data_IF_050212213771
#
_entry.id   IF_050212213771
#
_cell.length_a   1.000
_cell.length_b   1.000
_cell.length_c   1.000
_cell.angle_alpha   90.00
_cell.angle_beta   90.00
_cell.angle_gamma   90.00
#
_symmetry.space_group_name_H-M   'P 1'
#
loop_
_entity.id
_entity.type
_entity.pdbx_description
1 polymer ?
#
# COMPACT_ATOMS: atom_id res chain seq x y z
N UNK A 1 0.43 -31.36 2.29
CA UNK A 1 2.16 -30.39 2.50
C UNK A 1 2.60 -30.73 3.45
N UNK A 2 3.53 -30.98 3.08
CA UNK A 2 4.72 -30.92 3.99
C UNK A 2 4.98 -30.16 5.01
N UNK A 3 5.56 -30.37 6.17
CA UNK A 3 5.35 -29.22 7.19
C UNK A 3 6.89 -28.13 6.98
N UNK A 4 6.27 -27.14 7.14
CA UNK A 4 7.53 -26.03 6.60
C UNK A 4 8.68 -25.61 7.76
N UNK A 5 8.24 -26.46 8.65
CA UNK A 5 9.58 -26.65 9.93
C UNK A 5 10.39 -27.86 9.52
N UNK A 6 10.44 -28.47 8.10
CA UNK A 6 11.22 -29.62 7.13
C UNK A 6 12.01 -28.58 6.96
N UNK A 7 12.00 -27.02 6.29
CA UNK A 7 12.42 -26.66 5.25
C UNK A 7 13.75 -25.40 6.04
N UNK A 8 13.35 -25.03 7.78
CA UNK A 8 14.15 -24.71 8.43
C UNK A 8 15.28 -25.40 9.39
N UNK A 9 15.17 -26.78 9.20
CA UNK A 9 16.16 -27.30 9.70
C UNK A 9 17.43 -27.81 8.68
N UNK A 10 18.72 -28.25 9.46
CA UNK A 10 19.69 -28.48 9.07
C UNK A 10 19.71 -30.06 7.99
N UNK A 11 18.71 -30.26 7.10
CA UNK A 11 18.88 -31.67 6.73
C UNK A 11 20.04 -32.12 5.71
N UNK A 12 20.44 -32.91 5.12
CA UNK A 12 21.43 -33.03 4.00
C UNK A 12 20.70 -32.64 2.23
N UNK A 13 19.73 -32.49 2.60
CA UNK A 13 19.05 -31.84 1.04
C UNK A 13 19.09 -30.35 1.11
N UNK A 14 19.27 -29.60 2.38
CA UNK A 14 19.08 -27.95 2.66
C UNK A 14 21.09 -28.05 1.70
N UNK A 15 20.94 -27.06 1.17
CA UNK A 15 22.01 -26.82 -0.05
C UNK A 15 22.62 -26.10 0.93
N UNK A 16 23.76 -26.45 1.49
CA UNK A 16 25.34 -26.18 1.89
C UNK A 16 25.89 -25.89 0.92
N UNK A 17 26.14 -24.48 1.14
CA UNK A 17 26.72 -23.56 -0.34
C UNK A 17 28.28 -24.02 -0.08
N UNK A 18 28.60 -24.72 -0.99
CA UNK A 18 30.30 -24.83 -1.41
C UNK A 18 31.15 -23.67 -0.46
N UNK A 19 32.38 -24.29 -0.65
CA UNK A 19 33.43 -23.19 0.03
C UNK A 19 33.68 -22.12 -1.10
N UNK A 20 33.09 -21.11 -0.69
CA UNK A 20 33.38 -19.86 -1.61
C UNK A 20 34.38 -18.76 -1.38
N UNK A 21 34.20 -17.67 -2.68
CA UNK A 21 34.28 -16.32 -2.36
C UNK A 21 32.83 -15.64 -1.53
N UNK A 22 33.60 -14.93 0.02
CA UNK A 22 32.08 -14.51 0.14
C UNK A 22 32.56 -12.88 -0.49
N UNK A 23 31.13 -12.28 -0.90
CA UNK A 23 30.85 -11.35 -1.21
C UNK A 23 29.99 -10.77 -0.69
N UNK A 24 29.66 -9.82 -0.89
CA UNK A 24 28.08 -8.55 -0.04
C UNK A 24 27.49 -7.67 -1.31
N UNK A 25 26.25 -7.65 -1.59
CA UNK A 25 25.43 -7.21 -2.15
C UNK A 25 24.39 -6.33 -1.50
N UNK A 26 24.42 -4.88 -2.27
CA UNK A 26 23.59 -4.09 -1.31
C UNK A 26 21.97 -4.01 -2.34
N UNK A 27 20.64 -3.97 -1.48
CA UNK A 27 19.42 -4.06 -2.29
C UNK A 27 18.20 -3.43 -1.36
N UNK A 28 17.34 -3.35 -1.91
CA UNK A 28 15.97 -2.72 -1.00
C UNK A 28 15.30 -4.43 -0.77
N UNK A 29 15.02 -4.55 0.41
CA UNK A 29 13.64 -5.05 0.75
C UNK A 29 12.63 -4.87 0.36
N UNK A 30 12.01 -5.28 -0.57
CA UNK A 30 10.55 -5.30 -1.16
C UNK A 30 9.10 -6.53 -0.61
N UNK A 31 9.52 -6.75 0.49
CA UNK A 31 8.49 -7.37 0.77
C UNK A 31 6.90 -6.82 1.77
N UNK A 32 7.60 -5.65 2.15
CA UNK A 32 6.28 -4.47 2.20
C UNK A 32 7.03 -3.40 1.91
N UNK A 33 6.17 -2.31 2.08
CA UNK A 33 5.94 -1.37 1.80
C UNK A 33 7.01 -0.28 2.42
N UNK A 34 7.64 -0.60 3.33
CA UNK A 34 8.54 0.08 4.15
C UNK A 34 9.88 0.27 2.97
N UNK A 35 10.14 -0.94 2.43
CA UNK A 35 11.71 -0.92 1.16
C UNK A 35 12.92 -0.30 2.03
N UNK A 36 12.97 -1.38 3.79
CA UNK A 36 14.33 -1.36 4.12
C UNK A 36 15.48 -1.75 3.29
N UNK A 37 16.52 -0.79 3.48
CA UNK A 37 18.10 -1.35 2.94
C UNK A 37 18.88 -2.44 3.19
N UNK A 38 18.76 -3.47 2.69
CA UNK A 38 19.38 -4.45 2.69
C UNK A 38 20.89 -4.74 2.61
N UNK A 39 21.48 -5.45 2.96
CA UNK A 39 23.23 -6.18 2.40
C UNK A 39 22.92 -7.89 3.02
N UNK A 40 23.07 -8.05 1.02
CA UNK A 40 22.71 -9.50 1.09
C UNK A 40 24.42 -10.11 1.19
N UNK A 41 24.51 -11.07 2.15
CA UNK A 41 25.89 -12.09 1.98
C UNK A 41 25.83 -13.20 1.03
N UNK A 42 26.58 -13.13 -0.13
CA UNK A 42 26.72 -13.92 -1.13
C UNK A 42 27.75 -15.09 -0.78
N UNK A 43 28.27 -16.19 -1.07
CA UNK A 43 29.37 -17.10 -1.20
C UNK A 43 29.06 -17.93 -3.14
N UNK A 44 30.12 -17.23 -3.39
CA UNK A 44 29.77 -17.23 -5.41
C UNK A 44 28.98 -16.87 -5.68
N UNK A 45 27.64 -17.27 -6.41
CA UNK A 45 26.44 -16.51 -6.89
C UNK A 45 25.01 -17.01 -5.81
N UNK A 46 25.75 -17.76 -4.67
CA UNK A 46 24.67 -18.31 -3.42
C UNK A 46 24.21 -17.25 -2.74
N UNK A 47 22.76 -16.56 -2.64
CA UNK A 47 22.59 -15.78 -0.89
C UNK A 47 22.59 -16.37 -0.02
N UNK A 48 23.24 -16.35 0.95
CA UNK A 48 22.90 -17.00 2.18
C UNK A 48 23.09 -16.39 3.23
N UNK A 49 22.89 -15.14 3.23
CA UNK A 49 21.95 -14.23 4.55
C UNK A 49 21.33 -12.60 3.81
N UNK A 50 20.46 -12.40 4.24
CA UNK A 50 20.31 -11.21 4.41
C UNK A 50 20.47 -10.42 5.47
N UNK A 51 20.57 -9.26 5.25
CA UNK A 51 20.84 -8.49 6.89
C UNK A 51 20.62 -7.33 6.41
N UNK A 52 19.73 -5.98 7.86
CA UNK A 52 20.24 -4.84 7.05
C UNK A 52 21.40 -3.89 7.20
N UNK A 53 20.99 -2.85 6.52
CA UNK A 53 21.77 -2.45 5.50
C UNK A 53 22.23 -0.99 6.70
N UNK A 54 23.52 -0.90 7.52
CA UNK A 54 23.97 0.20 8.61
C UNK A 54 24.15 1.65 7.93
N UNK A 55 23.30 2.49 8.04
CA UNK A 55 23.28 3.83 8.03
C UNK A 55 21.99 4.16 6.78
N UNK A 56 21.70 2.68 6.64
CA UNK A 56 20.00 3.70 5.72
C UNK A 56 18.98 3.85 6.30
N UNK A 57 18.81 4.88 5.90
CA UNK A 57 17.40 6.15 6.35
C UNK A 57 16.32 5.09 7.56
N UNK A 58 15.88 4.16 6.37
CA UNK A 58 14.45 3.89 7.44
C UNK A 58 14.99 2.69 8.42
N UNK A 59 15.96 1.95 8.14
CA UNK A 59 16.08 0.93 9.39
C UNK A 59 17.49 1.00 10.20
N UNK A 60 18.35 1.74 9.92
CA UNK A 60 19.71 1.66 9.73
C UNK A 60 20.37 0.29 10.51
N UNK A 61 20.15 -0.41 9.78
CA UNK A 61 20.96 -1.72 9.97
C UNK A 61 19.78 -3.15 10.54
N UNK A 62 18.97 -2.12 11.08
CA UNK A 62 17.43 -3.37 11.20
C UNK A 62 16.95 -4.19 10.63
N UNK A 63 16.32 -5.35 10.25
CA UNK A 63 16.06 -5.72 9.70
C UNK A 63 14.58 -6.96 10.38
N UNK A 64 13.01 -7.41 9.91
CA UNK A 64 12.21 -7.61 10.19
C UNK A 64 12.53 -9.61 9.79
N UNK A 65 11.65 -9.90 10.67
CA UNK A 65 11.64 -11.11 10.67
C UNK A 65 11.58 -12.33 8.86
N UNK A 66 10.53 -11.14 8.32
CA UNK A 66 10.07 -11.36 6.88
C UNK A 66 11.21 -11.36 6.18
N UNK A 67 12.24 -10.41 6.20
CA UNK A 67 13.41 -9.70 5.36
C UNK A 67 14.43 -10.48 5.28
N UNK A 68 14.36 -11.32 7.11
CA UNK A 68 15.40 -12.47 7.29
C UNK A 68 15.33 -13.67 6.49
N UNK A 69 13.85 -13.48 6.37
CA UNK A 69 13.46 -15.26 5.73
C UNK A 69 13.49 -14.87 4.36
N UNK A 70 14.02 -13.50 3.54
CA UNK A 70 13.45 -13.29 2.02
C UNK A 70 14.45 -14.79 1.27
N UNK A 71 15.67 -15.29 1.87
CA UNK A 71 16.60 -15.92 1.03
C UNK A 71 15.70 -17.61 0.89
N UNK A 72 14.58 -17.62 1.90
CA UNK A 72 13.74 -18.92 1.47
C UNK A 72 12.51 -18.76 0.35
N UNK A 73 12.29 -17.72 -0.01
CA UNK A 73 11.41 -17.40 -0.37
C UNK A 73 11.63 -17.19 -1.75
N UNK A 74 13.50 -16.96 -2.26
CA UNK A 74 13.96 -17.26 -3.44
C UNK A 74 14.68 -18.41 -3.67
N UNK A 75 14.65 -18.99 -2.89
CA UNK A 75 15.14 -20.94 -2.90
C UNK A 75 13.97 -21.72 -2.85
N UNK A 76 12.58 -21.22 -2.60
CA UNK A 76 11.60 -21.89 -2.15
C UNK A 76 11.15 -22.76 -3.26
N UNK A 77 10.67 -24.40 -3.48
CA UNK A 77 10.73 -24.86 -4.39
C UNK A 77 9.67 -24.70 -5.50
N UNK A 78 8.46 -24.39 -4.68
CA UNK A 78 7.11 -23.82 -4.96
C UNK A 78 7.17 -22.18 -5.96
N UNK A 79 8.46 -21.90 -6.46
CA UNK A 79 8.30 -20.88 -6.90
C UNK A 79 8.61 -21.29 -8.50
N UNK A 80 7.68 -20.33 -9.20
CA UNK A 80 7.75 -20.35 -10.93
C UNK A 80 9.16 -19.94 -11.43
N UNK A 81 9.87 -20.67 -11.83
CA UNK A 81 10.81 -20.60 -12.79
C UNK A 81 11.39 -20.44 -14.04
N UNK A 82 10.32 -20.44 -15.09
CA UNK A 82 9.93 -20.47 -15.87
C UNK A 82 8.36 -19.81 -16.69
N UNK A 83 8.32 -19.23 -17.92
CA UNK A 83 7.09 -19.12 -18.37
C UNK A 83 5.60 -20.38 -18.28
N UNK A 84 4.79 -19.98 -17.65
CA UNK A 84 4.16 -21.34 -17.82
C UNK A 84 2.29 -21.17 -18.68
N UNK A 85 2.21 -21.51 -19.68
CA UNK A 85 0.82 -21.85 -20.13
C UNK A 85 -0.09 -22.56 -19.74
N UNK A 86 -1.36 -22.06 -19.37
CA UNK A 86 -2.66 -23.09 -19.32
C UNK A 86 -2.73 -24.25 -20.18
N UNK A 87 -2.99 -25.59 -20.18
CA UNK A 87 -2.98 -26.70 -20.45
C UNK A 87 -4.51 -27.30 -20.53
N UNK A 88 -5.34 -26.39 -19.38
CA UNK A 88 -6.86 -27.41 -19.46
C UNK A 88 -7.83 -26.47 -18.59
N UNK A 89 -8.52 -26.62 -18.35
CA UNK A 89 -10.10 -25.68 -18.06
C UNK A 89 -9.32 -25.03 -16.51
N UNK A 90 -10.32 -23.68 -16.67
CA UNK A 90 -9.50 -22.76 -15.76
C UNK A 90 -9.74 -23.61 -14.18
N UNK A 91 -8.59 -23.16 -13.06
CA UNK A 91 -8.66 -23.51 -11.81
C UNK A 91 -8.40 -25.08 -11.75
N UNK A 92 -7.83 -26.18 -12.83
CA UNK A 92 -7.54 -27.09 -12.28
C UNK A 92 -6.18 -27.31 -12.33
N UNK A 93 -5.41 -26.68 -12.47
CA UNK A 93 -3.99 -26.50 -12.12
C UNK A 93 -3.02 -27.16 -12.84
N UNK A 94 -3.61 -27.45 -14.82
CA UNK A 94 -3.22 -27.84 -15.72
C UNK A 94 -2.21 -26.69 -16.08
N UNK A 95 -0.60 -27.21 -16.19
CA UNK A 95 -0.12 -25.84 -16.85
C UNK A 95 1.02 -26.74 -17.27
N UNK A 96 1.08 -25.79 -18.54
CA UNK A 96 2.92 -26.19 -19.60
C UNK A 96 3.90 -25.21 -19.82
N UNK A 97 5.11 -25.98 -19.17
CA UNK A 97 6.35 -24.62 -19.53
C UNK A 97 6.17 -24.38 -21.34
N UNK A 98 6.36 -23.05 -21.35
CA UNK A 98 6.52 -22.30 -22.67
C UNK A 98 7.67 -21.46 -22.66
N UNK A 99 8.54 -21.64 -23.59
CA UNK A 99 9.36 -20.41 -24.05
C UNK A 99 9.31 -18.77 -23.42
N UNK A 100 9.84 -17.84 -23.27
CA UNK A 100 9.98 -17.07 -23.21
C UNK A 100 9.69 -16.51 -24.55
N UNK A 101 9.75 -16.24 -25.65
CA UNK A 101 9.71 -15.80 -26.79
C UNK A 101 8.26 -16.43 -27.19
N UNK A 102 7.91 -17.43 -26.74
CA UNK A 102 6.92 -18.00 -27.04
C UNK A 102 5.36 -17.29 -26.17
N UNK A 103 5.93 -17.42 -24.92
CA UNK A 103 5.19 -16.16 -23.76
C UNK A 103 4.95 -14.97 -24.37
N UNK A 104 5.77 -14.10 -24.94
CA UNK A 104 5.73 -13.45 -25.85
C UNK A 104 4.89 -12.79 -26.87
N UNK A 105 4.99 -13.43 -27.89
CA UNK A 105 4.48 -13.75 -29.12
C UNK A 105 3.10 -13.86 -28.42
N UNK A 106 2.44 -15.04 -27.86
CA UNK A 106 1.18 -14.81 -27.56
C UNK A 106 0.43 -13.51 -27.31
N UNK A 107 1.16 -13.07 -25.76
CA UNK A 107 0.72 -11.75 -25.45
C UNK A 107 0.73 -10.44 -26.26
N UNK A 108 2.02 -10.27 -27.30
CA UNK A 108 1.59 -9.84 -28.41
C UNK A 108 0.48 -9.63 -29.96
N UNK A 109 0.30 -11.12 -29.82
CA UNK A 109 -0.58 -11.34 -30.65
C UNK A 109 -1.81 -11.05 -30.13
N UNK A 110 -2.01 -11.50 -29.09
CA UNK A 110 -3.48 -10.80 -28.49
C UNK A 110 -3.85 -9.59 -28.55
N UNK A 111 -2.80 -8.72 -28.01
CA UNK A 111 -2.68 -7.20 -27.75
C UNK A 111 -2.93 -6.62 -29.47
N UNK A 112 -2.27 -7.35 -30.50
CA UNK A 112 -2.43 -6.71 -31.69
C UNK A 112 -3.37 -7.14 -32.41
N UNK A 113 -4.32 -8.11 -31.81
CA UNK A 113 -5.41 -8.09 -32.42
C UNK A 113 -6.53 -7.19 -32.00
N UNK A 114 -6.00 -6.90 -30.66
CA UNK A 114 -7.45 -5.92 -29.97
C UNK A 114 -7.23 -5.01 -30.39
N UNK A 115 -5.80 -4.27 -30.76
CA UNK A 115 -5.43 -2.81 -31.68
C UNK A 115 -6.28 -2.34 -32.34
N UNK A 116 -6.04 -3.45 -33.00
CA UNK A 116 -6.43 -3.69 -34.87
C UNK A 116 -7.71 -3.20 -35.10
N UNK A 117 -8.61 -4.08 -34.09
CA UNK A 117 -10.60 -3.85 -33.92
C UNK A 117 -10.72 -2.44 -33.33
N UNK A 118 -9.37 -1.68 -32.78
CA UNK A 118 -9.93 -0.36 -32.10
C UNK A 118 -9.99 -0.49 -30.73
N UNK A 119 -10.21 -1.41 -29.59
CA UNK A 119 -10.47 -1.65 -28.60
C UNK A 119 -9.16 -2.20 -27.97
N UNK A 120 -8.27 -1.15 -27.92
CA UNK A 120 -7.19 -0.90 -26.90
C UNK A 120 -7.62 -0.05 -25.76
N UNK A 121 -8.66 0.35 -25.17
CA UNK A 121 -8.96 0.65 -24.19
C UNK A 121 -9.74 -0.83 -23.24
N UNK A 122 -9.74 -1.76 -23.69
CA UNK A 122 -10.06 -2.58 -22.88
C UNK A 122 -9.25 -3.63 -22.19
N UNK A 123 -7.68 -3.22 -22.33
CA UNK A 123 -7.02 -3.75 -21.98
C UNK A 123 -6.77 -2.97 -20.32
N UNK A 124 -6.49 -4.05 -19.56
CA UNK A 124 -6.07 -3.86 -18.22
C UNK A 124 -5.14 -3.78 -17.38
N UNK A 125 -4.50 -3.22 -16.63
CA UNK A 125 -3.55 -4.07 -15.10
C UNK A 125 -4.11 -3.35 -14.09
N UNK A 126 -3.86 -4.66 -13.11
CA UNK A 126 -3.70 -4.38 -11.68
C UNK A 126 -2.36 -4.52 -11.56
N UNK A 127 -1.71 -3.33 -10.69
CA UNK A 127 -0.88 -3.80 -9.97
C UNK A 127 -0.59 -3.98 -8.53
N UNK A 128 0.34 -4.17 -7.46
CA UNK A 128 -0.15 -4.60 -6.18
C UNK A 128 0.93 -3.28 -5.52
N UNK A 129 1.43 -2.45 -6.61
CA UNK A 129 1.69 -1.14 -5.80
C UNK A 129 1.56 0.25 -7.22
N UNK A 130 1.62 1.54 -6.80
CA UNK A 130 1.97 2.10 -7.36
C UNK A 130 2.97 2.68 -7.92
N UNK A 131 3.93 2.66 -6.94
CA UNK A 131 5.71 3.40 -7.52
C UNK A 131 6.16 2.54 -7.47
N UNK A 132 7.32 2.39 -8.13
CA UNK A 132 8.69 1.97 -8.92
C UNK A 132 8.75 1.60 -10.39
N UNK A 133 9.79 0.94 -10.52
CA UNK A 133 10.41 0.53 -12.39
C UNK A 133 9.37 -0.28 -12.90
N UNK A 134 8.55 -1.23 -12.10
CA UNK A 134 7.89 -1.97 -13.30
C UNK A 134 6.37 -1.23 -12.95
N UNK A 135 5.73 -1.08 -12.07
CA UNK A 135 4.52 0.01 -12.17
C UNK A 135 4.42 0.86 -13.14
N UNK A 136 5.68 1.73 -13.21
CA UNK A 136 5.88 2.38 -13.95
C UNK A 136 6.22 2.37 -15.58
N UNK A 137 6.77 1.30 -15.77
CA UNK A 137 6.84 0.37 -17.16
C UNK A 137 5.28 0.00 -17.84
N UNK A 138 4.79 -0.73 -16.57
CA UNK A 138 3.26 -0.94 -17.46
C UNK A 138 2.19 0.01 -17.63
N UNK A 139 2.18 1.23 -16.91
CA UNK A 139 1.52 2.66 -16.90
C UNK A 139 2.27 2.79 -18.81
N UNK A 140 3.40 3.25 -18.61
CA UNK A 140 4.19 3.33 -19.57
C UNK A 140 3.54 3.10 -21.06
N UNK A 141 3.55 1.28 -20.95
CA UNK A 141 3.08 0.41 -22.06
C UNK A 141 1.67 0.62 -22.21
N UNK A 142 0.93 0.65 -21.31
CA UNK A 142 -0.49 0.94 -21.12
C UNK A 142 -0.33 2.59 -22.24
N UNK A 143 0.22 3.45 -21.61
CA UNK A 143 0.01 4.86 -22.19
C UNK A 143 0.65 4.95 -24.02
N UNK A 144 1.36 3.96 -24.20
CA UNK A 144 1.63 3.41 -26.04
C UNK A 144 0.62 2.63 -26.39
N UNK A 145 0.15 2.14 -25.81
CA UNK A 145 -0.98 0.70 -26.31
C UNK A 145 -1.82 1.38 -26.67
N UNK A 146 -2.20 2.82 -25.49
CA UNK A 146 -3.51 3.50 -25.79
C UNK A 146 -5.17 2.81 -24.91
N UNK A 147 -4.41 2.26 -23.78
CA UNK A 147 -5.63 1.84 -22.99
C UNK A 147 -5.32 2.86 -20.99
N UNK A 148 -6.43 3.18 -20.87
CA UNK A 148 -6.44 4.19 -20.02
C UNK A 148 -6.43 3.25 -18.59
N UNK A 149 -6.57 2.08 -18.52
CA UNK A 149 -6.77 1.20 -17.72
C UNK A 149 -5.71 0.69 -17.12
N UNK A 150 -5.10 1.41 -15.77
CA UNK A 150 -3.74 1.17 -14.92
C UNK A 150 -4.87 1.55 -13.46
N UNK A 151 -4.74 0.45 -13.00
CA UNK A 151 -5.46 0.36 -11.44
C UNK A 151 -4.30 0.10 -10.57
N UNK A 152 -4.28 0.25 -9.28
CA UNK A 152 -3.65 -0.37 -8.15
C UNK A 152 -4.30 -0.90 -6.90
N UNK A 153 -4.11 -2.28 -6.54
CA UNK A 153 -4.20 -3.19 -5.04
C UNK A 153 -4.73 -1.37 -4.53
N UNK A 154 -6.02 -1.40 -3.30
CA UNK A 154 -6.26 -0.23 -2.66
C UNK A 154 -4.97 -0.39 -1.71
N UNK A 155 -4.69 1.03 -1.05
CA UNK A 155 -4.22 0.78 0.02
C UNK A 155 -4.54 2.48 1.25
N UNK A 156 -3.80 2.13 1.83
CA UNK A 156 -4.02 3.20 2.79
C UNK A 156 -3.78 4.56 2.87
N UNK A 157 -2.36 4.33 1.88
CA UNK A 157 -2.36 5.60 1.09
C UNK A 157 -3.15 6.36 0.13
N UNK A 158 -4.01 5.86 -0.54
CA UNK A 158 -5.29 6.28 -1.32
C UNK A 158 -6.06 7.43 -0.68
N UNK A 159 -6.39 7.31 0.65
CA UNK A 159 -6.86 8.01 1.44
C UNK A 159 -5.93 9.17 2.25
N UNK A 160 -4.83 8.85 2.85
CA UNK A 160 -4.01 9.91 2.72
C UNK A 160 -3.57 11.00 1.74
N UNK A 161 -3.22 10.84 0.75
CA UNK A 161 -2.89 11.27 -0.95
C UNK A 161 -4.52 12.09 -0.91
N UNK A 162 -5.29 11.61 -0.76
CA UNK A 162 -6.64 12.24 -1.23
C UNK A 162 -7.23 13.08 -0.36
N UNK A 163 -6.99 13.48 1.16
CA UNK A 163 -7.31 13.84 2.13
C UNK A 163 -6.19 15.14 2.23
N UNK A 164 -5.19 15.05 1.83
CA UNK A 164 -3.88 16.00 1.54
C UNK A 164 -4.05 16.99 0.36
N UNK A 165 -4.75 15.84 -0.55
CA UNK A 165 -5.18 17.02 -1.97
C UNK A 165 -6.40 17.99 -1.58
N UNK A 166 -7.45 17.08 -0.60
CA UNK A 166 -8.63 17.81 -0.68
C UNK A 166 -8.38 18.84 0.64
N UNK A 167 -7.78 18.90 1.61
CA UNK A 167 -7.43 19.70 2.64
C UNK A 167 -6.02 20.35 2.82
N UNK A 168 -5.19 20.01 2.04
CA UNK A 168 -4.06 21.37 1.47
C UNK A 168 -3.95 21.82 0.27
N UNK A 169 -4.89 21.41 -0.98
CA UNK A 169 -4.65 21.73 -1.82
C UNK A 169 -3.60 21.21 -3.14
N UNK A 170 -2.83 20.78 -2.23
CA UNK A 170 -1.09 20.24 -2.78
C UNK A 170 -1.17 18.36 -2.91
N UNK A 171 -0.90 17.74 -4.28
CA UNK A 171 -0.60 16.64 -4.71
C UNK A 171 0.25 16.11 -3.53
N UNK A 172 0.24 15.48 -2.57
CA UNK A 172 1.70 14.72 -1.60
C UNK A 172 1.47 13.52 -0.83
N UNK A 173 2.30 13.05 -0.62
CA UNK A 173 2.57 11.93 0.39
C UNK A 173 2.36 12.32 2.01
N UNK A 174 1.82 11.51 2.93
CA UNK A 174 1.70 11.79 3.98
C UNK A 174 3.18 11.43 4.99
N UNK A 175 3.77 12.15 5.40
CA UNK A 175 5.42 11.36 6.27
C UNK A 175 4.94 11.76 7.25
N UNK A 176 5.24 11.29 8.77
CA UNK A 176 5.57 11.47 9.93
C UNK A 176 6.24 11.31 10.64
N UNK A 177 7.00 12.53 11.41
CA UNK A 177 8.29 12.79 12.04
C UNK A 177 8.12 12.26 13.53
N UNK A 178 7.89 10.41 13.65
CA UNK A 178 7.48 10.00 15.18
C UNK A 178 8.66 10.06 16.05
N UNK A 179 9.80 10.43 15.47
CA UNK A 179 11.14 10.53 16.40
C UNK A 179 11.45 12.01 17.38
N UNK A 180 10.55 13.11 16.87
CA UNK A 180 10.93 14.31 17.43
C UNK A 180 9.59 14.27 18.07
N UNK A 181 8.45 13.58 17.83
CA UNK A 181 6.68 13.61 18.51
C UNK A 181 7.28 13.31 19.98
N UNK A 182 6.33 14.44 21.02
CA UNK A 182 5.65 14.09 22.23
C UNK A 182 4.84 13.76 22.74
N UNK A 183 3.85 13.29 21.65
CA UNK A 183 2.41 12.76 21.82
C UNK A 183 2.20 12.18 20.32
N UNK A 184 1.61 10.50 20.51
CA UNK A 184 1.34 10.06 19.79
C UNK A 184 -0.42 9.67 19.72
N UNK A 185 -1.27 10.35 18.80
CA UNK A 185 -2.63 9.85 19.24
C UNK A 185 -2.73 8.93 17.92
N UNK A 186 -2.87 7.72 18.03
CA UNK A 186 -2.97 6.82 17.05
C UNK A 186 -4.44 6.26 16.81
N UNK A 187 -5.36 6.42 15.64
CA UNK A 187 -6.51 5.91 15.52
C UNK A 187 -6.77 4.77 14.46
N UNK A 188 -6.87 3.43 15.21
CA UNK A 188 -6.48 1.84 14.31
C UNK A 188 -5.63 1.24 13.80
N UNK A 189 -4.21 2.57 13.81
CA UNK A 189 -3.13 2.09 13.41
C UNK A 189 -2.11 1.20 13.64
N UNK A 190 -2.27 0.15 13.24
CA UNK A 190 -0.63 -0.77 13.33
C UNK A 190 0.17 -0.74 13.85
N UNK A 191 1.24 0.78 13.98
CA UNK A 191 2.05 1.41 13.51
C UNK A 191 2.80 0.06 14.36
N UNK A 192 2.90 -0.10 15.09
CA UNK A 192 4.16 -1.61 15.84
C UNK A 192 3.64 -2.89 15.05
N UNK A 193 2.35 -3.27 14.08
CA UNK A 193 1.94 -4.67 13.71
C UNK A 193 2.89 -4.81 12.09
N UNK A 194 2.67 -3.46 11.98
CA UNK A 194 3.47 -3.55 10.31
C UNK A 194 3.63 -2.56 9.47
N UNK A 195 2.34 -1.68 10.05
CA UNK A 195 1.99 -0.60 9.30
C UNK A 195 2.96 0.35 9.06
N UNK A 196 3.03 1.04 7.74
CA UNK A 196 4.47 1.58 6.94
C UNK A 196 5.19 0.59 6.84
N UNK A 197 6.78 1.02 7.75
CA UNK A 197 8.16 0.48 7.73
C UNK A 197 8.20 -0.07 9.44
N UNK A 198 7.92 -1.62 9.68
CA UNK A 198 7.57 -2.29 10.99
C UNK A 198 9.11 -1.79 11.32
N UNK A 199 10.28 -2.14 11.23
CA UNK A 199 11.54 -1.97 11.20
C UNK A 199 11.83 -0.68 11.78
N UNK A 200 11.14 0.71 10.97
CA UNK A 200 11.84 1.81 11.37
C UNK A 200 10.82 2.42 12.80
N UNK A 201 9.41 1.82 12.65
CA UNK A 201 8.87 1.88 13.67
C UNK A 201 8.59 0.81 14.99
N UNK A 202 9.44 0.04 14.98
CA UNK A 202 10.48 -0.95 16.20
C UNK A 202 11.13 0.48 16.84
N UNK A 203 12.30 1.16 15.89
CA UNK A 203 13.32 2.00 16.38
C UNK A 203 12.90 3.40 17.32
N UNK A 204 11.29 3.63 16.34
CA UNK A 204 10.51 4.87 16.82
C UNK A 204 10.25 4.28 18.49
N UNK A 205 9.47 3.62 18.19
CA UNK A 205 9.05 2.93 19.58
C UNK A 205 9.89 2.71 20.37
N UNK A 206 10.92 2.08 20.41
CA UNK A 206 12.62 2.08 21.37
C UNK A 206 12.86 3.73 21.38
N UNK A 207 12.84 4.36 21.17
CA UNK A 207 13.11 5.89 21.33
C UNK A 207 11.94 6.85 21.73
N UNK A 208 10.48 6.26 21.76
CA UNK A 208 9.57 6.54 22.37
C UNK A 208 10.11 6.01 24.09
N UNK A 209 9.90 4.96 24.34
CA UNK A 209 9.71 4.47 25.55
C UNK A 209 11.15 5.23 26.73
N UNK A 210 12.68 4.98 25.82
CA UNK A 210 13.26 6.03 26.24
C UNK A 210 13.62 7.34 26.86
N UNK A 211 12.68 8.33 26.08
CA UNK A 211 12.03 9.46 26.09
C UNK A 211 10.59 9.62 26.99
N UNK A 212 10.23 9.04 27.29
CA UNK A 212 8.59 8.71 28.26
C UNK A 212 7.78 9.99 27.12
N UNK A 213 7.73 8.96 26.05
CA UNK A 213 6.59 9.72 24.90
C UNK A 213 5.11 9.43 25.18
N UNK A 214 4.04 9.43 25.10
CA UNK A 214 2.99 9.40 25.50
C UNK A 214 2.25 8.46 24.07
N UNK A 215 2.01 7.85 23.99
CA UNK A 215 1.29 6.87 23.13
C UNK A 215 0.46 6.55 23.02
N UNK A 216 -0.84 7.33 22.88
CA UNK A 216 -2.02 6.66 22.85
C UNK A 216 -2.64 5.79 21.56
N UNK A 217 -3.27 4.89 21.76
CA UNK A 217 -3.79 3.68 20.70
C UNK A 217 -5.47 3.87 20.92
N UNK A 218 -5.63 3.86 19.76
CA UNK A 218 -7.52 3.89 19.88
C UNK A 218 -7.74 3.06 18.82
N UNK A 219 -8.40 1.64 19.35
CA UNK A 219 -9.03 0.80 18.47
C UNK A 219 -9.50 -0.11 19.39
N UNK A 220 -10.71 -0.87 18.38
CA UNK A 220 -11.73 -1.73 19.01
C UNK A 220 -10.74 -3.38 19.97
N UNK A 221 -9.47 -3.14 18.99
CA UNK A 221 -9.35 -4.78 19.94
C UNK A 221 -7.48 -4.50 20.58
N UNK A 222 -7.36 -5.26 22.10
CA UNK A 222 -5.81 -5.40 22.17
C UNK A 222 -5.03 -5.62 21.27
N UNK A 223 -4.32 -4.70 20.36
CA UNK A 223 -2.87 -5.16 19.32
C UNK A 223 -2.01 -5.11 20.34
N UNK A 224 -0.63 -5.59 19.23
CA UNK A 224 0.97 -5.56 19.94
C UNK A 224 1.01 -3.94 19.78
N UNK A 225 0.29 -3.24 19.15
CA UNK A 225 0.75 -1.78 18.88
C UNK A 225 -0.18 -0.93 20.50
N UNK A 226 -1.26 -1.73 20.60
CA UNK A 226 -2.14 -0.80 21.95
C UNK A 226 -1.27 -1.61 23.17
N UNK A 227 -0.92 -3.03 23.12
CA UNK A 227 -0.36 -3.21 24.12
C UNK A 227 1.09 -3.06 24.53
N UNK A 228 1.77 -2.10 23.24
CA UNK A 228 3.14 -1.63 23.57
C UNK A 228 2.94 -0.04 23.91
N UNK A 229 2.02 0.57 23.83
CA UNK A 229 1.39 1.82 23.78
C UNK A 229 1.28 2.38 25.19
N UNK A 230 1.27 3.52 26.01
CA UNK A 230 1.39 3.90 27.11
C UNK A 230 0.04 4.21 27.86
N UNK A 231 -1.06 4.01 26.28
CA UNK A 231 -2.46 3.54 26.98
C UNK A 231 -3.29 3.59 25.72
N UNK A 232 -4.53 1.92 25.96
CA UNK A 232 -5.44 1.57 25.53
C UNK A 232 -6.76 2.12 25.06
N UNK A 233 -7.19 2.61 24.20
CA UNK A 233 -8.59 3.21 24.46
C UNK A 233 -9.21 2.13 23.23
N UNK A 234 -10.16 1.57 24.15
CA UNK A 234 -11.16 0.43 23.40
C UNK A 234 -12.39 1.14 23.14
N UNK A 235 -12.15 1.93 21.63
CA UNK A 235 -13.62 2.45 20.78
C UNK A 235 -14.14 1.07 20.07
N UNK A 236 -15.47 1.68 19.98
CA UNK A 236 -16.81 0.54 18.53
C UNK A 236 -16.14 0.62 17.32
N UNK A 237 -16.02 -0.33 16.91
CA UNK A 237 -15.49 -0.42 15.51
C UNK A 237 -15.95 0.64 14.58
N UNK A 238 -15.07 1.42 13.52
CA UNK A 238 -16.22 1.98 12.57
C UNK A 238 -15.80 3.42 13.26
N UNK A 239 -15.91 3.66 14.57
CA UNK A 239 -15.88 5.33 15.37
C UNK A 239 -15.11 5.86 15.35
N UNK A 240 -14.07 5.50 14.99
CA UNK A 240 -12.57 6.50 15.54
C UNK A 240 -12.45 8.00 14.82
N UNK A 241 -13.00 8.10 13.60
CA UNK A 241 -13.58 9.39 12.96
C UNK A 241 -14.37 10.03 14.09
N UNK A 242 -15.32 9.51 14.28
CA UNK A 242 -16.10 9.78 15.56
C UNK A 242 -15.49 10.88 16.63
N UNK A 243 -14.53 9.74 17.30
CA UNK A 243 -13.58 9.98 18.34
C UNK A 243 -12.84 11.10 18.12
N UNK A 244 -12.34 11.06 17.49
CA UNK A 244 -11.52 12.37 16.53
C UNK A 244 -12.14 13.71 16.53
N UNK A 245 -13.65 13.52 16.15
CA UNK A 245 -13.93 14.90 15.86
C UNK A 245 -14.80 15.37 17.09
N UNK A 246 -14.83 14.29 18.37
CA UNK A 246 -15.12 14.50 19.58
C UNK A 246 -13.97 15.25 20.16
N UNK A 247 -12.78 15.19 19.77
CA UNK A 247 -11.17 15.71 20.59
C UNK A 247 -11.69 17.01 20.53
N UNK A 248 -11.79 17.19 18.46
CA UNK A 248 -11.62 18.11 17.99
C UNK A 248 -12.77 19.17 18.23
N UNK A 249 -14.16 18.86 18.90
CA UNK A 249 -15.08 19.70 19.90
C UNK A 249 -14.19 20.22 21.07
N UNK A 250 -13.63 19.39 21.55
CA UNK A 250 -13.23 19.98 23.14
C UNK A 250 -12.24 20.59 22.73
N UNK A 251 -11.16 20.74 21.62
CA UNK A 251 -10.20 21.87 21.54
C UNK A 251 -10.93 22.96 20.92
N UNK A 252 -11.67 23.03 20.29
CA UNK A 252 -12.23 24.29 19.55
C UNK A 252 -13.64 25.04 20.36
N UNK A 253 -14.22 24.22 21.55
CA UNK A 253 -15.15 25.10 22.62
C UNK A 253 -14.48 25.57 23.72
N UNK A 254 -13.01 24.85 23.80
CA UNK A 254 -11.93 25.41 25.35
C UNK A 254 -11.23 26.54 24.53
N UNK A 255 -11.19 26.54 22.97
CA UNK A 255 -10.21 27.75 21.92
C UNK A 255 -8.83 27.26 22.96
N UNK A 256 -8.43 26.06 22.95
CA UNK A 256 -7.08 25.92 22.67
C UNK A 256 -6.52 25.40 21.64
N UNK A 257 -7.03 25.84 20.64
CA UNK A 257 -6.38 25.03 19.35
C UNK A 257 -5.31 26.69 18.66
N UNK A 258 -4.09 26.10 17.67
CA UNK A 258 -3.47 27.22 17.30
C UNK A 258 -3.91 28.33 16.87
N UNK A 259 -4.06 29.56 17.65
CA UNK A 259 -4.88 30.22 16.56
C UNK A 259 -3.92 30.93 15.11
N UNK A 260 -2.74 31.41 15.28
CA UNK A 260 -2.13 31.37 13.91
C UNK A 260 -2.07 31.17 13.09
N UNK A 261 -2.07 29.28 13.64
CA UNK A 261 -2.11 28.31 12.48
C UNK A 261 -3.56 28.51 11.96
N UNK A 262 -4.53 28.22 12.56
CA UNK A 262 -5.76 28.37 11.58
C UNK A 262 -6.06 29.88 11.22
N UNK A 263 -5.76 31.36 11.64
CA UNK A 263 -5.66 31.86 10.63
C UNK A 263 -4.80 32.42 9.78
N UNK A 264 -3.77 32.23 9.36
CA UNK A 264 -2.88 32.25 8.29
C UNK A 264 -2.87 31.17 7.22
N UNK A 265 -3.53 29.50 7.82
CA UNK A 265 -3.05 28.36 7.17
C UNK A 265 -4.56 27.52 6.84
N UNK A 266 -5.68 27.68 7.18
CA UNK A 266 -6.74 27.44 6.83
C UNK A 266 -7.99 28.34 6.74
N UNK A 267 -8.94 27.95 5.96
CA UNK A 267 -10.00 28.27 4.90
C UNK A 267 -11.40 27.52 5.47
N UNK A 268 -12.48 28.02 5.74
CA UNK A 268 -13.51 27.86 5.96
C UNK A 268 -13.80 27.19 7.76
N UNK A 269 -12.84 27.37 8.31
CA UNK A 269 -12.73 27.05 9.90
C UNK A 269 -14.10 27.48 10.22
N UNK A 270 -14.41 28.69 10.24
CA UNK A 270 -15.69 29.03 11.22
C UNK A 270 -17.37 27.78 10.47
N UNK A 271 -17.15 27.47 9.54
CA UNK A 271 -18.28 26.82 8.95
C UNK A 271 -18.43 25.26 9.45
N UNK A 272 -17.00 25.00 9.54
CA UNK A 272 -16.53 23.69 10.15
C UNK A 272 -16.60 23.34 11.24
N UNK A 273 -16.42 24.61 12.76
CA UNK A 273 -16.35 25.02 13.62
C UNK A 273 -17.83 24.55 14.19
N UNK A 274 -19.04 25.51 13.36
CA UNK A 274 -20.41 25.54 13.86
C UNK A 274 -20.71 23.67 13.45
N UNK A 275 -20.16 23.11 12.54
CA UNK A 275 -20.74 21.66 12.49
C UNK A 275 -20.10 21.00 13.45
N UNK A 276 -18.84 20.79 13.91
CA UNK A 276 -18.35 20.41 14.68
C UNK A 276 -18.99 20.54 16.12
N UNK A 277 -19.44 21.85 16.95
CA UNK A 277 -20.19 21.72 17.73
C UNK A 277 -21.43 21.70 17.78
N UNK A 278 -21.99 21.46 16.42
CA UNK A 278 -23.64 21.08 16.75
C UNK A 278 -23.52 19.59 16.81
N UNK A 279 -22.49 18.90 16.16
CA UNK A 279 -22.82 17.40 16.34
C UNK A 279 -22.22 16.51 16.81
N UNK A 280 -21.20 17.05 17.31
CA UNK A 280 -19.89 16.10 18.06
C UNK A 280 -19.61 16.19 19.44
N UNK A 281 -21.39 16.72 20.05
CA UNK A 281 -20.96 16.81 21.54
C UNK A 281 -20.45 15.55 22.37
N UNK A 282 -19.54 15.94 23.51
CA UNK A 282 -19.61 14.73 24.42
C UNK A 282 -20.18 13.88 24.72
N UNK A 283 -21.64 13.82 25.12
CA UNK A 283 -22.57 13.22 25.71
C UNK A 283 -22.93 12.16 23.93
N UNK A 284 -22.96 12.90 22.60
CA UNK A 284 -23.26 11.95 21.59
C UNK A 284 -22.02 11.13 21.09
N UNK A 285 -20.88 11.73 21.42
CA UNK A 285 -19.75 10.76 21.02
C UNK A 285 -19.26 9.97 21.85
N UNK A 286 -19.63 9.85 23.56
CA UNK A 286 -19.08 8.58 23.87
C UNK A 286 -20.40 7.52 24.03
N UNK A 287 -21.65 8.18 24.00
CA UNK A 287 -22.76 7.17 22.87
C UNK A 287 -22.19 6.43 22.19
N UNK A 288 -21.98 7.20 20.98
CA UNK A 288 -21.72 6.45 20.02
C UNK A 288 -20.14 5.70 19.56
N UNK A 289 -19.33 6.44 20.27
CA UNK A 289 -17.73 5.53 20.15
C UNK A 289 -17.36 4.14 21.43
N UNK A 290 -18.26 4.78 22.51
CA UNK A 290 -18.39 3.45 23.83
C UNK A 290 -17.32 4.17 24.81
N UNK A 291 -16.45 5.62 24.59
CA UNK A 291 -15.43 6.12 25.04
C UNK A 291 -16.17 7.28 26.12
N UNK A 292 -15.33 7.38 28.02
CA UNK A 292 -15.90 8.15 28.46
C UNK A 292 -16.16 9.35 28.64
N UNK A 293 -16.99 10.61 28.30
CA UNK A 293 -16.48 11.99 28.23
C UNK A 293 -15.33 12.82 28.62
N UNK A 294 -14.73 11.88 30.20
CA UNK A 294 -13.75 12.28 31.09
C UNK A 294 -12.47 12.07 30.18
N UNK A 295 -12.66 10.75 29.51
CA UNK A 295 -11.47 10.25 28.81
C UNK A 295 -11.10 11.57 27.44
N UNK A 296 -12.45 11.69 26.95
CA UNK A 296 -12.45 12.22 25.12
C UNK A 296 -11.88 14.14 25.97
N UNK A 297 -12.52 14.16 26.87
CA UNK A 297 -11.69 15.91 27.22
C UNK A 297 -10.43 15.73 27.60
N UNK A 298 -9.87 14.57 28.58
CA UNK A 298 -8.63 14.32 28.55
C UNK A 298 -7.64 14.15 27.78
N UNK A 299 -7.81 13.43 26.81
CA UNK A 299 -6.96 13.38 25.56
C UNK A 299 -6.91 14.31 24.63
N UNK A 300 -8.24 15.23 24.77
CA UNK A 300 -8.29 16.58 23.81
C UNK A 300 -6.89 17.91 24.86
N UNK A 301 -7.52 17.65 25.72
CA UNK A 301 -6.15 18.68 26.83
C UNK A 301 -5.10 18.56 26.38
N UNK A 302 -4.63 16.81 26.86
CA UNK A 302 -3.75 16.65 26.40
C UNK A 302 -2.71 16.47 25.13
N UNK A 303 -3.16 16.54 24.14
CA UNK A 303 -3.22 16.60 23.01
C UNK A 303 -2.79 18.01 22.38
N UNK A 304 -3.86 19.04 23.08
CA UNK A 304 -3.41 20.50 22.65
C UNK A 304 -2.54 21.17 23.15
N UNK A 305 -2.06 20.90 24.43
CA UNK A 305 -0.91 20.96 25.16
C UNK A 305 0.69 20.44 25.33
N UNK A 306 0.27 19.21 23.90
CA UNK A 306 1.47 18.44 23.82
C UNK A 306 2.68 19.35 23.30
N UNK A 307 4.18 19.81 23.28
CA UNK A 307 4.75 20.30 22.31
C UNK A 307 4.82 19.79 20.49
N UNK A 308 5.11 18.50 20.25
CA UNK A 308 5.04 18.40 18.97
C UNK A 308 3.89 16.60 18.74
N UNK A 309 2.82 17.36 19.25
CA UNK A 309 1.23 16.47 19.10
C UNK A 309 1.28 15.84 17.37
N UNK A 310 0.94 14.63 17.58
CA UNK A 310 1.34 13.96 16.05
C UNK A 310 -0.06 12.92 16.21
N UNK A 311 -1.42 13.21 15.33
CA UNK A 311 -2.21 12.42 15.28
C UNK A 311 -2.23 11.46 13.79
N UNK A 312 -2.72 10.38 13.89
CA UNK A 312 -2.65 9.03 13.01
C UNK A 312 -3.63 8.73 12.68
N UNK A 313 -4.20 8.36 11.40
CA UNK A 313 -4.90 7.24 11.54
C UNK A 313 -4.87 5.82 10.56
N UNK A 314 -5.37 4.91 10.22
CA UNK A 314 -6.16 3.90 9.38
C UNK A 314 -5.47 2.48 9.50
N UNK A 315 -6.22 1.22 9.06
CA UNK A 315 -6.56 0.01 10.35
C UNK A 315 -5.28 -0.42 9.46
N UNK A 316 -4.92 -1.58 10.25
CA UNK A 316 -4.06 -2.96 10.27
C UNK A 316 -3.08 -2.46 9.60
N UNK A 317 -2.53 -2.87 8.60
CA UNK A 317 -1.19 -3.46 8.05
C UNK A 317 -0.72 -1.83 6.45
N UNK A 318 -2.48 -1.43 6.91
CA UNK A 318 -2.82 -0.52 5.71
C UNK A 318 -2.96 -0.90 4.22
N UNK A 319 -3.26 -2.57 4.26
CA UNK A 319 -3.86 -2.90 2.67
C UNK A 319 -5.47 -2.20 2.13
N UNK A 320 -5.69 -1.12 2.87
CA UNK A 320 -7.19 -0.74 2.74
C UNK A 320 -6.80 0.38 2.69
N UNK A 321 -8.31 1.06 1.61
CA UNK A 321 -8.21 2.36 2.15
C UNK A 321 -8.82 3.34 3.16
N UNK A 322 -9.65 2.87 3.93
CA UNK A 322 -10.38 3.01 4.78
C UNK A 322 -11.78 3.67 4.05
N UNK A 323 -11.86 4.93 5.26
CA UNK A 323 -13.15 6.11 5.33
C UNK A 323 -12.54 7.50 4.70
N UNK A 324 -12.77 8.38 3.94
CA UNK A 324 -12.19 9.31 3.95
C UNK A 324 -12.41 10.44 4.93
N UNK A 325 -13.24 10.03 5.73
CA UNK A 325 -14.42 10.76 6.75
C UNK A 325 -13.28 10.44 8.02
N UNK A 326 -12.60 9.49 7.99
CA UNK A 326 -11.74 9.41 9.11
C UNK A 326 -10.45 10.34 9.37
N UNK A 327 -10.06 9.65 7.70
CA UNK A 327 -8.65 10.60 7.85
C UNK A 327 -8.47 12.22 7.50
N UNK A 328 -10.00 12.60 7.06
CA UNK A 328 -10.13 14.00 7.20
C UNK A 328 -10.26 14.71 8.62
N UNK A 329 -10.99 14.22 9.51
CA UNK A 329 -11.21 14.07 10.99
C UNK A 329 -9.96 13.92 11.56
N UNK A 330 -9.39 13.10 11.19
CA UNK A 330 -7.84 13.09 11.91
C UNK A 330 -6.76 13.44 11.41
N UNK A 331 -6.38 13.72 10.31
CA UNK A 331 -5.92 15.35 9.78
C UNK A 331 -6.42 16.67 10.20
N UNK A 332 -7.50 16.74 10.04
CA UNK A 332 -8.13 18.50 11.12
C UNK A 332 -7.46 18.57 12.76
N UNK A 333 -7.21 17.20 13.55
CA UNK A 333 -6.81 17.13 14.58
C UNK A 333 -4.88 17.83 14.53
N UNK A 334 -4.44 17.30 13.26
CA UNK A 334 -2.97 18.01 13.15
C UNK A 334 -2.90 19.85 12.85
N UNK A 335 -3.85 19.83 12.54
CA UNK A 335 -4.30 21.46 11.77
C UNK A 335 -5.09 22.16 13.08
N UNK A 336 -5.24 21.58 13.33
CA UNK A 336 -5.97 22.30 15.11
C UNK A 336 -5.19 22.44 15.83
N UNK A 337 -4.10 21.85 16.10
CA UNK A 337 -2.88 21.80 17.23
C UNK A 337 -1.92 22.44 16.63
N UNK A 338 -1.54 23.38 15.14
CA UNK A 338 -0.93 23.54 13.81
C UNK A 338 -0.05 22.74 13.85
N UNK A 339 0.31 21.54 13.71
CA UNK A 339 1.94 20.57 13.74
C UNK A 339 1.60 19.74 12.16
N UNK A 340 1.27 20.24 10.89
CA UNK A 340 1.72 20.36 9.75
C UNK A 340 2.81 20.81 8.96
N UNK A 341 3.38 20.22 8.34
CA UNK A 341 4.78 20.60 8.34
C UNK A 341 5.92 21.21 9.43
N UNK A 342 5.70 20.29 10.52
CA UNK A 342 6.55 21.15 11.51
C UNK A 342 7.13 19.28 12.20
N UNK A 343 8.12 19.73 12.80
CA UNK A 343 9.19 19.21 13.29
C UNK A 343 8.05 18.11 14.85
N UNK A 344 8.44 16.81 14.62
CA UNK A 344 7.47 16.40 15.62
C UNK A 344 5.72 15.81 14.62
N UNK A 345 5.59 16.53 13.68
CA UNK A 345 4.03 16.29 13.19
C UNK A 345 3.71 15.92 11.77
N UNK A 346 2.96 15.71 11.12
CA UNK A 346 2.32 15.25 9.49
C UNK A 346 3.07 16.30 8.78
N UNK A 347 4.19 15.81 7.88
CA UNK A 347 4.60 16.23 6.37
C UNK A 347 4.07 16.05 5.00
N UNK A 348 3.77 16.72 4.49
CA UNK A 348 3.29 16.81 3.17
C UNK A 348 4.59 16.84 2.06
N UNK A 349 4.59 15.35 1.62
CA UNK A 349 6.00 15.05 0.98
C UNK A 349 5.94 14.99 -0.04
N UNK A 350 6.60 16.34 -1.20
CA UNK A 350 6.27 15.90 -2.37
C UNK A 350 6.89 14.42 -3.04
N UNK A 351 5.86 14.13 -3.97
CA UNK A 351 6.19 12.72 -4.88
C UNK A 351 7.42 12.48 -5.08
N UNK A 352 8.60 11.85 -5.18
CA UNK A 352 9.74 11.14 -5.31
C UNK A 352 9.64 11.48 -6.75
N UNK A 353 10.86 12.62 -7.82
CA UNK A 353 10.94 12.05 -9.33
C UNK A 353 12.51 11.14 -9.16
N UNK A 354 11.83 10.10 -9.45
CA UNK A 354 12.89 8.71 -9.44
C UNK A 354 12.83 7.86 -10.94
N UNK A 355 12.02 8.29 -11.59
CA UNK A 355 12.13 7.96 -13.07
C UNK A 355 12.56 9.15 -13.80
N UNK A 356 12.78 8.78 -14.81
CA UNK A 356 13.21 9.91 -16.14
C UNK A 356 13.36 9.79 -17.49
N UNK A 357 12.02 9.34 -17.48
CA UNK A 357 11.94 8.28 -19.20
C UNK A 357 11.49 9.17 -20.38
N UNK A 358 11.58 9.70 -21.22
CA UNK A 358 10.87 10.38 -22.17
C UNK A 358 9.38 10.51 -22.51
N UNK A 359 8.63 11.19 -22.54
CA UNK A 359 6.95 10.97 -23.03
C UNK A 359 6.83 10.49 -23.75
N UNK A 360 5.55 9.30 -24.12
CA UNK A 360 5.08 8.50 -24.64
C UNK A 360 4.29 8.80 -25.82
N UNK A 361 5.25 9.01 -27.09
CA UNK A 361 4.20 9.53 -28.34
C UNK A 361 3.48 8.73 -28.57
N UNK A 362 1.92 9.23 -28.18
CA UNK A 362 0.90 8.26 -28.82
C UNK A 362 0.48 8.31 -30.25
N UNK A 363 -0.02 7.54 -30.88
CA UNK A 363 -0.66 7.41 -32.35
C UNK A 363 -1.99 7.53 -32.02
N UNK A 364 -2.72 7.97 -33.32
CA UNK A 364 -4.18 8.15 -33.57
C UNK A 364 -5.31 7.07 -32.49
N UNK A 365 -4.52 5.58 -32.39
CA UNK A 365 -5.55 4.64 -32.50
C UNK A 365 -5.29 4.45 -30.75
N UNK A 366 -3.88 4.50 -30.28
CA UNK A 366 -3.59 5.32 -28.65
C UNK A 366 -4.56 6.30 -27.64
N UNK A 367 -4.42 7.51 -28.82
CA UNK A 367 -5.30 8.80 -28.11
C UNK A 367 -6.39 8.54 -28.11
N UNK A 368 -6.99 7.65 -29.24
CA UNK A 368 -8.85 7.42 -28.92
C UNK A 368 -9.11 6.40 -27.69
N UNK A 369 -8.16 5.50 -27.39
CA UNK A 369 -8.07 4.10 -26.53
C UNK A 369 -7.94 4.66 -25.01
N UNK A 370 -6.93 6.13 -25.04
CA UNK A 370 -6.79 6.63 -23.86
C UNK A 370 -7.88 7.96 -23.70
N UNK A 371 -8.09 8.58 -24.39
CA UNK A 371 -9.44 8.90 -24.53
C UNK A 371 -10.74 8.64 -23.52
N UNK A 372 -10.82 7.45 -23.54
CA UNK A 372 -11.80 6.72 -22.93
C UNK A 372 -12.08 7.00 -21.54
N UNK A 373 -12.93 6.82 -20.72
CA UNK A 373 -13.47 6.84 -19.41
C UNK A 373 -12.86 5.68 -18.81
N UNK A 374 -11.72 5.11 -17.77
CA UNK A 374 -11.41 4.49 -16.92
C UNK A 374 -12.25 3.46 -16.34
N UNK A 375 -12.52 2.25 -17.07
CA UNK A 375 -12.94 1.30 -15.85
C UNK A 375 -13.62 1.60 -14.82
N UNK A 376 -12.93 1.87 -13.56
CA UNK A 376 -12.73 2.00 -12.49
C UNK A 376 -13.83 3.83 -12.18
N UNK A 377 -13.55 4.29 -12.99
CA UNK A 377 -14.13 5.87 -13.38
C UNK A 377 -13.60 6.77 -12.03
N UNK A 378 -12.15 6.37 -11.95
CA UNK A 378 -10.87 7.42 -11.12
C UNK A 378 -10.72 8.70 -11.82
N UNK A 379 -11.04 9.54 -11.69
CA UNK A 379 -9.87 11.11 -12.69
C UNK A 379 -11.66 11.35 -13.48
N UNK A 380 -12.50 10.96 -13.24
CA UNK A 380 -13.74 11.76 -13.93
C UNK A 380 -14.93 11.86 -13.01
N UNK A 381 -15.62 12.64 -13.06
CA UNK A 381 -16.81 12.99 -12.46
C UNK A 381 -16.94 13.65 -10.94
N UNK A 382 -17.59 12.18 -10.28
CA UNK A 382 -17.35 13.01 -8.87
C UNK A 382 -15.98 11.84 -8.66
N UNK A 383 -15.30 11.41 -9.07
CA UNK A 383 -13.60 11.21 -8.66
C UNK A 383 -12.75 11.67 -9.69
N UNK A 384 -13.14 12.77 -9.99
CA UNK A 384 -11.72 13.58 -10.07
C UNK A 384 -10.50 13.64 -9.75
N UNK A 385 -10.16 13.50 -8.73
CA UNK A 385 -9.13 13.79 -7.91
C UNK A 385 -8.77 12.44 -7.05
N UNK A 386 -9.46 10.93 -7.07
CA UNK A 386 -9.17 9.61 -6.88
C UNK A 386 -8.31 9.19 -8.29
N UNK A 387 -6.84 8.60 -7.88
CA UNK A 387 -6.36 7.98 -8.06
C UNK A 387 -6.82 6.26 -8.75
N UNK A 388 -7.43 5.43 -8.17
CA UNK A 388 -7.66 4.07 -8.11
C UNK A 388 -8.89 3.75 -7.32
N UNK A 389 -9.73 3.29 -8.06
CA UNK A 389 -10.70 2.92 -7.25
C UNK A 389 -11.29 1.10 -7.70
N UNK A 390 -10.09 0.48 -7.67
CA UNK A 390 -10.51 -0.93 -8.10
C UNK A 390 -11.48 -1.82 -7.08
N UNK A 391 -12.10 -1.55 -6.09
CA UNK A 391 -12.76 -1.81 -5.57
C UNK A 391 -14.28 -1.92 -6.02
N UNK A 392 -14.64 -1.25 -7.07
CA UNK A 392 -15.63 -1.04 -7.76
C UNK A 392 -15.85 -2.16 -8.89
N UNK A 393 -14.77 -2.09 -9.53
CA UNK A 393 -14.41 -2.67 -10.80
C UNK A 393 -14.90 -4.46 -10.92
N UNK A 394 -15.14 -5.15 -10.01
CA UNK A 394 -16.06 -6.40 -10.21
C UNK A 394 -17.07 -5.85 -10.44
N UNK A 395 -17.92 -5.59 -9.87
CA UNK A 395 -19.12 -4.96 -9.78
C UNK A 395 -19.43 -4.30 -11.06
N UNK A 396 -19.24 -3.33 -11.72
CA UNK A 396 -18.56 -3.03 -13.30
C UNK A 396 -18.98 -4.31 -14.10
N UNK A 397 -17.66 -5.04 -13.93
CA UNK A 397 -17.73 -6.08 -15.35
C UNK A 397 -18.61 -6.88 -14.64
N UNK A 398 -19.30 -7.32 -13.42
CA UNK A 398 -20.39 -8.65 -13.23
C UNK A 398 -21.28 -7.66 -13.61
N UNK A 399 -21.97 -6.34 -13.92
CA UNK A 399 -23.22 -5.82 -14.96
C UNK A 399 -22.93 -5.26 -15.48
N UNK A 400 -21.93 -5.75 -16.49
CA UNK A 400 -21.88 -5.35 -18.05
C UNK A 400 -22.12 -4.34 -18.17
N UNK A 401 -22.48 -3.07 -17.26
CA UNK A 401 -23.05 -1.58 -17.80
C UNK A 401 -22.15 -0.87 -18.46
N UNK A 402 -20.51 -1.10 -18.20
CA UNK A 402 -19.63 -0.43 -18.90
C UNK A 402 -18.82 -1.34 -20.00
N UNK A 403 -17.64 -0.84 -20.94
CA UNK A 403 -17.23 -1.76 -22.19
C UNK A 403 -16.44 -2.85 -21.40
N UNK A 404 -16.15 -4.29 -22.13
CA UNK A 404 -15.45 -5.31 -21.32
C UNK A 404 -14.05 -5.46 -21.13
N UNK A 405 -13.74 -5.54 -19.72
CA UNK A 405 -12.17 -6.20 -20.43
C UNK A 405 -11.43 -7.30 -20.86
N UNK A 406 -10.70 -6.88 -21.96
CA UNK A 406 -10.66 -8.59 -22.99
C UNK A 406 -9.56 -8.50 -22.57
N UNK A 407 -8.33 -8.14 -21.80
CA UNK A 407 -7.12 -8.63 -21.42
C UNK A 407 -6.51 -8.01 -20.11
N UNK A 408 -6.53 -8.22 -18.99
CA UNK A 408 -5.36 -8.22 -17.64
C UNK A 408 -4.47 -8.11 -17.66
N UNK A 409 -3.33 -7.66 -17.22
CA UNK A 409 -2.27 -7.68 -16.76
C UNK A 409 -1.81 -7.60 -15.37
N UNK A 410 -1.75 -8.62 -14.22
CA UNK A 410 -1.58 -8.42 -13.33
C UNK A 410 -0.41 -8.28 -12.59
N UNK A 411 0.40 -7.72 -11.89
CA UNK A 411 1.73 -7.50 -11.72
C UNK A 411 1.88 -7.28 -9.94
N UNK A 412 2.50 -8.24 -9.48
CA UNK A 412 2.88 -8.82 -7.61
C UNK A 412 1.14 -8.09 -6.84
N UNK A 413 0.32 -8.77 -7.37
CA UNK A 413 -0.82 -8.57 -6.98
C UNK A 413 -1.70 -9.71 -6.93
N UNK A 414 -3.01 -9.88 -5.77
CA UNK A 414 -3.35 -10.93 -5.68
C UNK A 414 -5.19 -10.71 -5.38
N UNK A 415 -5.25 -10.10 -6.43
CA UNK A 415 -6.75 -9.30 -6.09
C UNK A 415 -8.05 -10.48 -6.07
N UNK A 416 -8.12 -11.79 -6.68
CA UNK A 416 -8.85 -12.99 -6.30
C UNK A 416 -9.09 -13.47 -4.56
N UNK A 417 -7.39 -13.21 -3.79
CA UNK A 417 -7.78 -13.30 -2.61
C UNK A 417 -7.94 -12.27 -1.90
N UNK A 418 -7.28 -10.93 -2.10
CA UNK A 418 -6.96 -9.34 -1.05
C UNK A 418 -8.10 -8.55 -1.42
N UNK A 419 -8.98 -9.09 -2.93
CA UNK A 419 -10.57 -8.12 -2.53
C UNK A 419 -11.07 -8.20 -1.88
N UNK A 420 -11.98 -7.50 -1.22
CA UNK A 420 -12.99 -7.36 0.32
C UNK A 420 -14.34 -7.68 -0.14
N UNK A 421 -14.91 -8.07 -1.67
CA UNK A 421 -15.81 -9.50 -2.02
C UNK A 421 -14.87 -10.08 -2.87
N UNK A 422 -14.04 -11.38 -2.65
CA UNK A 422 -13.42 -11.81 -3.06
C UNK A 422 -14.30 -13.00 -4.43
N UNK A 423 -15.74 -13.20 -3.61
CA UNK A 423 -16.95 -14.05 -4.86
C UNK A 423 -16.85 -13.13 -6.12
N UNK A 424 -17.22 -11.71 -6.06
CA UNK A 424 -17.99 -11.07 -6.61
C UNK A 424 -16.69 -10.50 -8.14
N UNK A 425 -15.70 -10.76 -6.65
CA UNK A 425 -13.99 -10.58 -7.70
C UNK A 425 -13.70 -11.56 -8.54
N UNK A 426 -14.20 -13.29 -8.24
CA UNK A 426 -13.91 -14.10 -9.19
C UNK A 426 -14.50 -14.23 -9.90
N UNK A 427 -15.93 -13.78 -9.85
CA UNK A 427 -17.04 -13.82 -11.04
C UNK A 427 -16.79 -12.86 -11.80
N UNK A 428 -16.27 -11.79 -11.67
CA UNK A 428 -15.48 -10.79 -12.56
C UNK A 428 -14.66 -10.90 -13.45
N UNK A 429 -13.62 -11.46 -12.87
CA UNK A 429 -12.20 -11.46 -13.25
C UNK A 429 -12.33 -13.18 -14.04
N UNK A 430 -12.97 -13.83 -13.96
CA UNK A 430 -13.71 -14.87 -14.71
C UNK A 430 -14.05 -14.69 -15.81
N UNK A 431 -14.95 -13.59 -16.42
CA UNK A 431 -15.29 -13.17 -17.56
C UNK A 431 -14.05 -12.29 -18.25
N UNK A 432 -12.99 -12.36 -17.69
CA UNK A 432 -12.06 -11.59 -18.85
C UNK A 432 -11.22 -12.95 -19.42
N UNK A 433 -11.07 -12.24 -20.81
CA UNK A 433 -10.98 -13.64 -21.56
C UNK A 433 -9.32 -13.85 -22.23
N UNK A 434 -8.57 -12.86 -21.11
CA UNK A 434 -6.78 -13.52 -21.45
C UNK A 434 -5.88 -12.33 -20.04
N UNK A 435 -5.81 -13.34 -19.58
CA UNK A 435 -5.13 -12.71 -18.10
C UNK A 435 -3.88 -13.37 -18.34
N UNK A 436 -2.97 -12.18 -17.97
CA UNK A 436 -0.83 -12.42 -17.74
C UNK A 436 -1.08 -12.18 -15.79
N UNK A 437 -0.41 -12.62 -15.43
CA UNK A 437 0.27 -12.60 -13.91
C UNK A 437 1.71 -12.50 -13.93
N UNK A 438 2.22 -11.71 -13.42
CA UNK A 438 3.78 -11.50 -13.16
C UNK A 438 3.79 -11.56 -12.03
N UNK A 439 3.71 -13.09 -11.49
CA UNK A 439 4.11 -13.12 -9.72
C UNK A 439 5.60 -14.26 -9.51
N UNK A 440 5.73 -14.48 -8.45
CA UNK A 440 6.62 -15.44 -7.94
C UNK A 440 5.83 -16.47 -7.63
N UNK A 441 4.89 -17.07 -7.49
CA UNK A 441 4.54 -18.21 -7.18
C UNK A 441 3.01 -18.15 -7.60
N UNK A 442 2.59 -19.32 -7.41
CA UNK A 442 1.02 -20.12 -8.35
C UNK A 442 0.48 -19.76 -7.10
N UNK A 443 -0.06 -18.03 -6.41
CA UNK A 443 -0.92 -17.74 -5.89
C UNK A 443 -2.45 -17.69 -6.91
N UNK A 444 -3.41 -17.08 -5.73
CA UNK A 444 -4.82 -17.25 -6.54
C UNK A 444 -5.18 -16.89 -7.57
N UNK A 445 -4.71 -15.91 -7.74
CA UNK A 445 -4.87 -15.14 -8.96
C UNK A 445 -4.28 -15.64 -10.37
N UNK A 446 -2.90 -16.19 -10.06
CA UNK A 446 -2.20 -16.72 -11.11
C UNK A 446 -3.15 -18.28 -11.34
N UNK A 447 -3.44 -19.13 -10.27
CA UNK A 447 -3.99 -20.08 -11.11
C UNK A 447 -5.72 -20.22 -11.47
N UNK A 448 -5.88 -18.27 -11.41
CA UNK A 448 -7.20 -18.30 -12.06
C UNK A 448 -6.81 -17.76 -13.61
N UNK A 449 -5.45 -17.19 -13.73
CA UNK A 449 -4.79 -16.64 -14.96
C UNK A 449 -4.84 -17.62 -16.12
N UNK A 450 -5.45 -16.54 -16.98
CA UNK A 450 -5.49 -17.25 -18.15
C UNK A 450 -4.79 -18.42 -19.42
N UNK A 451 -3.55 -17.82 -19.58
CA UNK A 451 -2.73 -17.71 -19.90
C UNK A 451 -1.21 -18.11 -19.76
N UNK A 452 -0.80 -16.98 -19.17
CA UNK A 452 0.46 -17.11 -19.18
C UNK A 452 1.18 -16.34 -17.50
N UNK A 453 2.08 -17.15 -16.74
CA UNK A 453 2.53 -16.84 -15.37
C UNK A 453 3.92 -16.52 -15.83
N UNK A 454 4.37 -15.59 -15.55
CA UNK A 454 5.84 -14.61 -15.64
C UNK A 454 6.81 -14.19 -14.57
N UNK A 455 7.98 -14.88 -14.30
CA UNK A 455 9.04 -15.28 -13.60
C UNK A 455 9.00 -13.60 -12.90
N UNK A 456 9.00 -13.74 -11.80
CA UNK A 456 9.66 -12.17 -10.98
C UNK A 456 10.55 -12.43 -10.68
N UNK A 457 11.84 -11.67 -11.05
CA UNK A 457 13.17 -11.65 -10.21
C UNK A 457 13.08 -11.19 -9.00
N UNK A 458 12.28 -11.12 -8.11
CA UNK A 458 12.89 -10.42 -6.39
C UNK A 458 13.98 -10.27 -5.76
N UNK A 459 14.54 -11.63 -5.71
CA UNK A 459 15.92 -11.59 -5.17
C UNK A 459 16.62 -12.07 -5.95
N UNK A 460 16.51 -12.63 -7.37
CA UNK A 460 17.71 -13.11 -8.48
C UNK A 460 18.46 -11.81 -8.36
N UNK A 461 18.31 -10.42 -8.94
CA UNK A 461 18.86 -9.80 -9.34
C UNK A 461 20.12 -9.66 -8.29
N UNK A 462 20.18 -10.16 -6.70
CA UNK A 462 21.06 -9.74 -5.73
C UNK A 462 22.15 -11.22 -6.35
N UNK A 463 21.43 -12.49 -6.24
CA UNK A 463 21.50 -13.72 -6.48
C UNK A 463 22.65 -13.68 -7.77
N UNK A 464 22.55 -13.37 -9.21
CA UNK A 464 23.07 -12.77 -10.21
C UNK A 464 22.81 -11.98 -10.76
N UNK A 465 23.87 -10.60 -11.53
CA UNK A 465 23.41 -9.55 -12.23
C UNK A 465 22.86 -9.51 -13.01
N UNK A 466 21.68 -8.58 -13.10
CA UNK A 466 20.28 -8.54 -13.95
C UNK A 466 20.99 -8.12 -15.83
N UNK A 467 22.30 -8.39 -15.62
CA UNK A 467 23.26 -7.77 -17.15
C UNK A 467 23.22 -9.13 -17.68
N UNK A 468 23.27 -10.32 -17.59
CA UNK A 468 23.75 -11.44 -18.22
C UNK A 468 22.73 -11.82 -19.36
N UNK A 469 21.54 -10.94 -20.18
CA UNK A 469 21.02 -11.62 -20.91
C UNK A 469 20.44 -10.53 -21.97
N UNK A 470 21.17 -9.88 -22.58
CA UNK A 470 20.48 -9.10 -24.16
C UNK A 470 19.62 -10.49 -24.60
#
# INVERSE_FOLDING_TARGET
MDDISIWTQNWPWTPVPSKGKVSYVNSTCALCPGRCGITARKIDNNLVKIEGMKKHPVNDGGICLLGLAGSQLLYSPLRVKSPLKRAGEKGKGKWQKISWDDAIAEVTKRLGELRSKGESHTVASISGSELGSLPELLKRLLTAYGSPNFMCMSSIWDNYELTINLMSGVKGLAGFDFESSDYVLSFGSGIVDGWGSSVHMFQANSKWRKKNVKVVQIEPRLSNTAAKSSEWIPVKPGTEGILALGIAYIIIWKSIYNKDFIDNYSVGFNNWKNFVLAEFNPDNVSKLTGVDKAVIDRLANEFANAKRPVAICGRGQGNRAGSLNDFMAVYALNGLVGNINQKGGVWIVPKPSYINWPEVKQDNLAAKGTGKERIDGAGSGKYAMTNHLLSRVPEIINSDKKYPIKALFVLNANPYYTMPNSDAAKKAFDKIPFVVSFSSYMDETSENAEKIHILKRRYSCIAKPCHDRT
#
